data_IF_387148044120
#
_entry.id   IF_387148044120
#
_cell.length_a   1.000
_cell.length_b   1.000
_cell.length_c   1.000
_cell.angle_alpha   90.00
_cell.angle_beta   90.00
_cell.angle_gamma   90.00
#
_symmetry.space_group_name_H-M   'P 1'
#
loop_
_entity.id
_entity.type
_entity.pdbx_description
1 polymer ?
#
# COMPACT_ATOMS: atom_id res chain seq x y z
N UNK A 1 22.21 18.54 0.59
CA UNK A 1 21.03 18.67 0.14
C UNK A 1 20.26 19.25 1.54
N UNK A 2 19.67 20.40 1.92
CA UNK A 2 19.24 20.43 3.42
C UNK A 2 18.01 19.23 3.45
N UNK A 3 17.38 19.08 4.67
CA UNK A 3 16.07 18.27 5.43
C UNK A 3 14.80 19.06 4.39
N UNK A 4 14.38 20.26 4.05
CA UNK A 4 13.52 20.76 3.53
C UNK A 4 13.29 20.59 2.24
N UNK A 5 14.68 20.99 1.56
CA UNK A 5 14.95 20.65 0.04
C UNK A 5 14.72 19.11 -0.02
N UNK A 6 14.72 18.38 0.99
CA UNK A 6 15.04 16.57 0.34
C UNK A 6 13.34 16.68 0.66
N UNK A 7 12.88 16.96 1.70
CA UNK A 7 10.87 16.65 1.70
C UNK A 7 10.04 17.08 0.24
N UNK A 8 10.65 18.33 -0.05
CA UNK A 8 10.23 18.67 -1.16
C UNK A 8 10.64 18.27 -2.61
N UNK A 9 11.61 17.97 -2.58
CA UNK A 9 12.08 17.33 -3.40
C UNK A 9 11.10 15.57 -3.78
N UNK A 10 11.02 15.24 -2.34
CA UNK A 10 10.50 13.67 -2.17
C UNK A 10 9.06 14.22 -2.38
N UNK A 11 8.40 14.96 -1.95
CA UNK A 11 7.01 15.73 -2.38
C UNK A 11 6.52 15.77 -3.72
N UNK A 12 7.56 15.69 -5.17
CA UNK A 12 7.65 15.89 -6.18
C UNK A 12 8.20 14.79 -7.10
N UNK A 13 8.43 13.31 -6.06
CA UNK A 13 8.81 12.17 -6.81
C UNK A 13 10.30 12.41 -7.37
N UNK A 14 11.09 13.41 -7.12
CA UNK A 14 12.05 13.77 -7.88
C UNK A 14 13.95 12.77 -7.41
N UNK A 15 14.34 12.36 -8.29
CA UNK A 15 15.46 11.54 -8.60
C UNK A 15 16.87 12.52 -7.56
N UNK A 16 16.67 13.72 -7.78
CA UNK A 16 16.91 14.33 -6.66
C UNK A 16 17.22 13.93 -5.23
N UNK A 17 16.41 13.45 -4.66
CA UNK A 17 16.39 12.40 -3.46
C UNK A 17 17.38 11.06 -3.15
N UNK A 18 17.33 10.54 -4.39
CA UNK A 18 18.07 9.33 -4.79
C UNK A 18 19.53 9.83 -4.64
N UNK A 19 20.00 10.85 -5.50
CA UNK A 19 21.36 11.23 -5.66
C UNK A 19 21.94 11.93 -3.97
N UNK A 20 20.89 12.52 -3.71
CA UNK A 20 20.90 12.78 -2.11
C UNK A 20 21.63 11.44 -1.15
N UNK A 21 20.68 10.47 -1.28
CA UNK A 21 20.84 9.40 -0.17
C UNK A 21 22.38 8.43 -0.55
N UNK A 22 22.63 9.24 -1.58
CA UNK A 22 23.83 8.08 -2.48
C UNK A 22 24.86 9.19 -2.19
N UNK A 23 24.96 10.09 -2.37
CA UNK A 23 26.16 10.69 -2.07
C UNK A 23 26.53 11.85 -0.36
N UNK A 24 25.34 11.21 0.78
CA UNK A 24 25.27 11.78 1.93
C UNK A 24 26.42 11.13 2.34
N UNK A 25 27.17 11.59 3.44
CA UNK A 25 27.60 11.20 4.68
C UNK A 25 26.72 10.76 5.82
N UNK A 26 25.72 10.94 5.87
CA UNK A 26 24.63 10.76 6.63
C UNK A 26 23.57 10.54 6.03
N UNK A 27 22.77 9.53 5.58
CA UNK A 27 21.78 9.35 5.22
C UNK A 27 20.57 8.97 6.54
N UNK A 28 20.85 9.03 7.36
CA UNK A 28 20.07 9.04 8.88
C UNK A 28 19.77 10.09 8.74
N UNK A 29 19.96 11.11 8.69
CA UNK A 29 19.33 12.82 8.25
C UNK A 29 17.66 12.50 7.96
N UNK A 30 17.86 11.71 6.39
CA UNK A 30 16.61 11.93 6.17
C UNK A 30 15.50 10.49 6.28
N UNK A 31 15.52 10.13 7.28
CA UNK A 31 15.00 8.60 7.41
C UNK A 31 13.91 8.71 7.93
N UNK A 32 13.64 9.92 8.67
CA UNK A 32 12.01 10.34 9.40
C UNK A 32 11.44 10.92 8.62
N UNK A 33 11.79 11.78 7.41
CA UNK A 33 11.38 12.08 6.40
C UNK A 33 10.58 11.23 5.52
N UNK A 34 11.42 10.16 5.27
CA UNK A 34 11.01 8.85 4.24
C UNK A 34 9.81 8.44 4.66
N UNK A 35 10.40 7.92 6.18
CA UNK A 35 8.88 7.60 7.17
C UNK A 35 8.01 7.87 7.01
N UNK A 36 7.64 9.63 7.12
CA UNK A 36 6.79 10.81 7.03
C UNK A 36 6.04 10.42 5.56
N UNK A 37 6.86 9.87 4.65
CA UNK A 37 6.64 10.10 3.13
C UNK A 37 5.74 8.75 2.91
N UNK A 38 6.19 7.58 3.33
CA UNK A 38 5.78 6.62 3.87
C UNK A 38 4.50 6.49 4.19
N UNK A 39 3.75 6.96 5.28
CA UNK A 39 2.48 7.13 5.68
C UNK A 39 1.39 8.13 4.89
N UNK A 40 1.98 9.02 4.00
CA UNK A 40 0.85 9.28 2.83
C UNK A 40 1.09 9.47 1.79
N UNK A 41 -0.31 9.48 0.87
CA UNK A 41 -0.40 9.63 -0.30
C UNK A 41 0.08 11.18 -0.82
N UNK A 42 1.20 10.89 -1.49
CA UNK A 42 1.70 12.33 -2.01
C UNK A 42 2.07 13.00 -3.33
N UNK A 43 0.87 12.21 -4.30
CA UNK A 43 0.86 12.54 -5.86
C UNK A 43 -0.44 14.17 -5.31
N UNK A 44 -0.12 14.89 -6.62
CA UNK A 44 -0.95 15.66 -6.59
C UNK A 44 -2.06 15.28 -7.55
N UNK A 45 -2.04 14.20 -8.38
CA UNK A 45 -3.59 13.74 -8.75
C UNK A 45 -2.72 12.61 -8.92
N UNK A 46 -3.39 11.20 -7.90
CA UNK A 46 -3.33 10.26 -7.79
C UNK A 46 -3.52 9.45 -9.63
N UNK A 47 -4.81 9.95 -9.83
CA UNK A 47 -5.59 9.74 -10.76
C UNK A 47 -4.89 9.04 -11.98
N UNK A 48 -4.18 10.61 -12.13
CA UNK A 48 -2.75 10.34 -13.45
C UNK A 48 -1.48 10.06 -13.45
N UNK A 49 -0.70 10.22 -11.86
CA UNK A 49 0.34 10.07 -11.39
C UNK A 49 0.49 8.81 -11.25
N UNK A 50 0.19 8.22 -10.61
CA UNK A 50 -0.55 6.66 -9.07
C UNK A 50 0.09 6.92 -8.20
N UNK A 51 0.13 6.29 -7.45
CA UNK A 51 0.96 6.08 -6.12
C UNK A 51 2.54 6.73 -6.00
N UNK A 52 3.27 7.36 -5.14
CA UNK A 52 4.65 7.18 -4.94
C UNK A 52 5.35 5.87 -4.29
N UNK A 53 4.31 5.23 -3.87
CA UNK A 53 4.78 4.06 -2.91
C UNK A 53 6.45 3.38 -3.39
N UNK A 54 6.52 2.96 -4.88
CA UNK A 54 7.50 2.48 -5.32
C UNK A 54 8.90 3.67 -5.16
N UNK A 55 8.67 4.88 -5.25
CA UNK A 55 9.97 5.81 -5.46
C UNK A 55 9.84 6.06 -3.72
N UNK A 56 9.21 6.12 -3.04
CA UNK A 56 9.46 5.76 -1.37
C UNK A 56 9.87 4.90 -0.92
N UNK A 57 9.67 3.02 -1.04
CA UNK A 57 10.39 2.40 -1.29
C UNK A 57 11.92 2.20 -2.08
N UNK A 58 11.86 2.76 -3.13
CA UNK A 58 13.11 2.89 -3.31
C UNK A 58 13.97 3.45 -2.39
N UNK A 59 13.67 4.68 -1.81
CA UNK A 59 14.56 5.69 -0.85
C UNK A 59 14.48 4.49 0.50
N UNK A 60 13.45 4.28 0.77
CA UNK A 60 13.82 3.31 2.03
C UNK A 60 14.23 2.00 2.02
N UNK A 61 15.06 1.72 0.83
CA UNK A 61 15.27 0.00 0.87
C UNK A 61 17.28 0.86 0.78
N UNK A 62 17.43 2.35 0.85
CA UNK A 62 18.86 2.79 1.36
C UNK A 62 19.24 2.59 3.10
N UNK A 63 18.53 2.10 3.48
CA UNK A 63 18.25 1.66 5.27
C UNK A 63 18.08 0.23 5.34
N UNK A 64 18.77 -0.22 5.79
CA UNK A 64 19.77 -1.59 6.18
C UNK A 64 18.25 -2.44 7.42
N UNK A 65 17.14 -1.20 7.88
CA UNK A 65 16.40 -1.56 8.87
C UNK A 65 15.22 -1.33 8.74
N UNK A 66 14.62 -2.24 7.37
CA UNK A 66 13.26 -2.15 7.26
C UNK A 66 11.68 -2.15 8.21
N UNK A 67 12.16 -2.87 9.00
CA UNK A 67 10.95 -2.83 9.73
C UNK A 67 10.69 -1.10 10.47
N UNK A 68 12.12 -0.67 10.59
CA UNK A 68 11.64 1.01 10.72
C UNK A 68 10.22 1.68 9.54
N UNK A 69 10.37 1.18 8.36
CA UNK A 69 9.20 2.05 7.50
C UNK A 69 7.88 0.79 7.58
N UNK A 70 8.11 -0.30 7.59
CA UNK A 70 6.97 -1.52 7.70
C UNK A 70 6.19 -1.47 8.88
N UNK A 71 6.50 -1.19 9.49
CA UNK A 71 5.28 -1.50 10.55
C UNK A 71 4.74 -0.47 10.89
N UNK A 72 5.39 0.86 10.73
CA UNK A 72 4.37 1.87 10.87
C UNK A 72 2.82 1.62 9.90
N UNK A 73 3.30 1.45 8.62
CA UNK A 73 2.55 1.58 7.37
C UNK A 73 1.76 0.58 7.97
N UNK A 74 2.03 -0.76 8.45
CA UNK A 74 0.86 -2.16 8.36
C UNK A 74 0.31 -1.22 9.82
N UNK A 75 0.43 -0.69 10.44
CA UNK A 75 -0.31 -0.18 11.77
C UNK A 75 -1.37 0.43 11.34
N UNK A 76 -1.00 1.93 10.40
CA UNK A 76 -1.63 2.23 9.31
C UNK A 76 -2.94 1.56 8.66
N UNK A 77 -2.45 0.41 7.61
CA UNK A 77 -3.32 0.24 7.06
C UNK A 77 -4.14 -1.02 8.10
N UNK A 78 -4.03 -1.26 8.88
CA UNK A 78 -4.59 -1.96 9.99
C UNK A 78 -5.88 -1.10 10.57
N UNK A 79 -5.75 -0.31 10.96
CA UNK A 79 -6.77 0.73 11.47
C UNK A 79 -7.34 1.35 10.38
N UNK A 80 -7.22 1.29 8.95
CA UNK A 80 -8.32 2.30 7.91
C UNK A 80 -9.02 1.40 7.88
N UNK A 81 -10.38 2.23 8.22
CA UNK A 81 -11.68 1.74 7.42
C UNK A 81 -12.02 1.67 5.83
N UNK A 82 -12.73 0.95 5.47
CA UNK A 82 -12.90 1.46 3.77
C UNK A 82 -13.48 2.53 3.79
N UNK A 83 -13.13 3.33 2.53
CA UNK A 83 -13.06 4.53 2.08
C UNK A 83 -12.90 4.68 0.93
N UNK A 84 -13.77 5.90 0.48
CA UNK A 84 -13.78 6.26 -0.49
C UNK A 84 -13.03 7.89 -1.40
N UNK A 85 -13.09 7.78 -2.30
CA UNK A 85 -12.03 9.02 -2.76
C UNK A 85 -11.08 9.29 -2.07
N UNK A 86 -10.16 10.14 -1.47
CA UNK A 86 -9.15 10.86 -1.70
C UNK A 86 -8.08 9.41 -0.45
N UNK A 87 -8.95 8.67 0.11
CA UNK A 87 -8.54 8.14 1.30
C UNK A 87 -8.16 6.59 0.70
N UNK A 88 -9.28 5.97 -0.38
CA UNK A 88 -9.12 5.39 -1.22
C UNK A 88 -7.44 5.47 -1.86
N UNK A 89 -6.76 5.91 -2.66
CA UNK A 89 -5.50 6.35 -2.71
C UNK A 89 -4.74 6.23 -1.78
N UNK A 90 -5.17 6.56 -0.72
CA UNK A 90 -4.04 6.59 0.76
C UNK A 90 -4.15 4.88 1.11
N UNK A 91 -5.31 4.20 0.94
CA UNK A 91 -4.90 2.89 1.13
C UNK A 91 -4.38 2.12 -0.17
N UNK A 92 -4.58 2.80 -1.41
CA UNK A 92 -3.49 1.95 -2.47
C UNK A 92 -2.07 2.22 -2.31
N UNK A 93 -2.03 3.44 -1.64
CA UNK A 93 -0.64 3.83 -1.01
C UNK A 93 -0.06 2.91 -0.57
N UNK A 94 -0.82 2.53 0.82
CA UNK A 94 -0.48 1.18 1.60
C UNK A 94 -0.04 0.08 1.34
N UNK A 95 -0.88 -0.51 0.26
CA UNK A 95 -0.96 -1.35 -0.39
C UNK A 95 0.12 -2.05 -1.12
N UNK A 96 0.57 -0.77 -1.93
CA UNK A 96 1.77 -0.74 -3.14
C UNK A 96 2.87 -0.94 -2.44
N UNK A 97 3.14 -0.02 -1.17
CA UNK A 97 4.55 0.12 -0.44
C UNK A 97 4.71 -0.95 -0.06
N UNK A 98 3.87 -1.42 1.13
CA UNK A 98 4.10 -3.31 1.43
C UNK A 98 3.72 -4.46 0.45
N UNK A 99 3.11 -3.75 -1.17
CA UNK A 99 3.89 -4.76 -2.02
C UNK A 99 5.05 -4.96 -2.44
N UNK A 100 6.06 -3.77 -2.70
CA UNK A 100 7.08 -3.63 -3.04
C UNK A 100 8.36 -4.11 -1.66
N UNK A 101 8.08 -3.88 -0.26
CA UNK A 101 8.65 -4.59 0.70
C UNK A 101 8.12 -6.29 0.34
N UNK A 102 7.10 -6.53 0.22
CA UNK A 102 6.46 -7.92 -0.31
C UNK A 102 7.29 -8.80 -0.86
N UNK A 103 7.51 -7.98 -2.11
CA UNK A 103 8.46 -8.89 -3.40
C UNK A 103 10.17 -8.89 -2.70
N UNK A 104 10.37 -7.94 -2.02
CA UNK A 104 11.76 -8.09 -1.48
C UNK A 104 11.77 -8.80 -0.87
N UNK A 105 10.49 -9.47 0.20
CA UNK A 105 10.88 -10.55 0.97
C UNK A 105 10.33 -10.41 2.26
N UNK A 106 10.16 -9.16 2.44
CA UNK A 106 9.61 -9.26 3.95
C UNK A 106 8.37 -9.50 4.21
N UNK A 107 8.45 -10.37 5.13
CA UNK A 107 7.32 -11.32 5.65
C UNK A 107 6.25 -10.56 6.63
N UNK A 108 6.59 -9.40 6.84
CA UNK A 108 5.29 -8.76 8.01
C UNK A 108 4.70 -7.91 6.69
N UNK A 109 5.12 -6.95 5.65
CA UNK A 109 4.56 -6.47 5.01
C UNK A 109 3.80 -7.84 4.42
N UNK A 110 4.34 -8.35 3.60
CA UNK A 110 3.50 -10.19 2.77
C UNK A 110 2.31 -10.13 3.67
N UNK A 111 2.09 -10.43 5.36
CA UNK A 111 1.46 -10.89 6.53
C UNK A 111 0.24 -9.86 6.15
N UNK A 112 0.68 -8.56 6.60
CA UNK A 112 -0.62 -8.00 6.40
C UNK A 112 -1.37 -7.05 5.25
N UNK A 113 -0.69 -7.81 3.76
CA UNK A 113 -1.54 -7.86 2.96
C UNK A 113 -2.74 -8.36 2.68
N UNK A 114 -2.53 -9.80 3.13
CA UNK A 114 -3.20 -11.09 3.34
C UNK A 114 -3.94 -11.17 4.37
N UNK A 115 -4.06 -10.40 5.45
CA UNK A 115 -4.86 -10.32 6.82
C UNK A 115 -5.71 -9.23 6.25
N UNK A 116 -5.28 -8.40 5.62
CA UNK A 116 -6.22 -7.25 5.10
C UNK A 116 -7.06 -7.35 4.35
N UNK A 117 -6.80 -8.43 2.65
CA UNK A 117 -7.76 -9.72 2.01
C UNK A 117 -8.67 -10.30 3.08
N UNK A 118 -8.35 -10.89 3.80
CA UNK A 118 -9.47 -11.65 4.72
C UNK A 118 -10.47 -10.73 5.36
N UNK A 119 -9.83 -9.98 6.02
CA UNK A 119 -10.62 -9.01 6.68
C UNK A 119 -11.93 -8.26 5.75
N UNK A 120 -11.46 -7.82 4.50
CA UNK A 120 -12.32 -7.38 3.71
C UNK A 120 -13.25 -8.22 2.77
N UNK A 121 -13.05 -9.27 2.81
CA UNK A 121 -13.39 -10.43 2.27
C UNK A 121 -14.72 -11.24 3.29
N UNK A 122 -14.36 -11.45 4.20
CA UNK A 122 -15.39 -11.27 5.29
C UNK A 122 -16.53 -10.40 5.77
N UNK A 123 -15.80 -9.16 5.80
CA UNK A 123 -17.11 -7.92 5.71
C UNK A 123 -17.55 -7.98 4.47
N UNK A 124 -17.25 -8.31 3.16
CA UNK A 124 -18.08 -8.03 1.89
C UNK A 124 -19.11 -9.09 1.95
N UNK A 125 -19.20 -10.31 2.55
CA UNK A 125 -19.75 -10.95 2.32
C UNK A 125 -20.82 -10.63 3.39
N UNK A 126 -20.39 -10.68 4.66
CA UNK A 126 -21.64 -9.71 5.14
C UNK A 126 -22.60 -8.65 5.26
N UNK A 127 -21.54 -7.48 4.37
CA UNK A 127 -22.36 -6.24 4.03
C UNK A 127 -23.68 -6.73 2.74
N UNK A 128 -24.90 -5.53 3.26
CA UNK A 128 -26.47 -5.63 2.18
C UNK A 128 -25.49 -5.28 0.97
N UNK A 129 -26.04 -5.97 0.04
CA UNK A 129 -26.02 -5.35 -1.99
C UNK A 129 -26.66 -4.19 -1.58
N UNK A 130 -25.75 -2.98 -2.57
CA UNK A 130 -26.24 -1.61 -3.13
C UNK A 130 -26.16 -0.78 -1.96
N UNK A 131 -25.57 -1.07 -0.40
CA UNK A 131 -25.35 -0.30 0.62
C UNK A 131 -23.88 0.37 0.33
N UNK A 132 -23.91 1.54 0.45
CA UNK A 132 -22.95 2.31 0.36
C UNK A 132 -21.71 1.86 1.15
N UNK A 133 -21.71 1.05 2.10
CA UNK A 133 -20.63 0.31 3.14
C UNK A 133 -20.08 -1.02 2.15
N UNK A 134 -20.51 -1.51 1.65
CA UNK A 134 -20.48 -2.74 0.49
C UNK A 134 -19.97 -2.09 -0.79
N UNK A 135 -19.97 -0.76 -1.68
CA UNK A 135 -19.07 -0.07 -2.50
C UNK A 135 -17.99 -0.32 -1.99
N UNK A 136 -17.50 0.71 -0.61
CA UNK A 136 -16.69 1.11 -0.13
C UNK A 136 -15.62 -0.32 0.16
N UNK A 137 -16.04 -1.17 0.87
CA UNK A 137 -15.16 -2.02 1.13
C UNK A 137 -15.10 -2.94 -0.55
N UNK A 138 -15.96 -3.47 -1.62
CA UNK A 138 -15.86 -3.68 -2.54
C UNK A 138 -14.34 -2.93 -3.40
N UNK A 139 -14.46 -1.53 -3.37
CA UNK A 139 -13.22 -1.09 -4.11
C UNK A 139 -11.86 -1.37 -3.03
N UNK A 140 -11.73 -1.33 -1.81
CA UNK A 140 -10.54 -1.70 -1.16
C UNK A 140 -10.38 -3.30 -1.37
N UNK A 141 -11.11 -4.09 -1.44
CA UNK A 141 -11.28 -5.58 -1.54
C UNK A 141 -10.49 -5.43 -2.80
N UNK A 142 -11.34 -5.43 -4.20
CA UNK A 142 -10.42 -5.12 -5.61
C UNK A 142 -9.33 -4.94 -6.02
N UNK A 143 -8.68 -4.04 -4.93
CA UNK A 143 -7.81 -2.93 -4.84
C UNK A 143 -6.50 -4.66 -4.44
N UNK A 144 -6.98 -4.87 -3.21
CA UNK A 144 -6.12 -6.14 -2.91
C UNK A 144 -5.82 -7.57 -3.79
N UNK A 145 -7.20 -7.43 -4.18
CA UNK A 145 -7.16 -8.57 -5.23
C UNK A 145 -5.61 -8.78 -6.23
N UNK A 146 -5.80 -7.63 -7.25
CA UNK A 146 -4.68 -6.73 -7.95
C UNK A 146 -3.44 -7.05 -7.20
N UNK A 147 -3.08 -6.48 -5.99
CA UNK A 147 -1.66 -6.25 -5.58
C UNK A 147 -1.74 -7.65 -4.90
N UNK A 148 -2.53 -8.81 -4.26
CA UNK A 148 -2.10 -9.95 -3.96
C UNK A 148 -1.60 -11.35 -5.51
N UNK A 149 -2.51 -11.02 -6.40
CA UNK A 149 -2.16 -11.12 -8.22
C UNK A 149 -1.20 -10.58 -8.78
N UNK A 150 -0.58 -9.88 -8.57
CA UNK A 150 1.19 -9.24 -8.65
C UNK A 150 1.94 -10.05 -7.52
N UNK A 151 1.78 -9.98 -6.57
CA UNK A 151 2.76 -10.58 -5.61
C UNK A 151 2.71 -12.01 -5.91
N UNK A 152 2.11 -12.80 -6.28
CA UNK A 152 2.08 -14.18 -6.17
C UNK A 152 1.62 -14.81 -7.17
N UNK A 153 1.35 -14.25 -8.47
CA UNK A 153 0.86 -14.44 -9.59
C UNK A 153 -0.46 -15.08 -9.82
N UNK A 154 -0.41 -16.58 -10.70
CA UNK A 154 -1.62 -17.05 -11.29
C UNK A 154 -2.49 -17.56 -10.54
N UNK A 155 -1.97 -18.58 -9.33
CA UNK A 155 -2.44 -19.04 -8.42
C UNK A 155 -3.39 -18.81 -7.62
N UNK A 156 -2.88 -17.55 -6.67
CA UNK A 156 -3.29 -16.28 -6.01
C UNK A 156 -4.88 -15.96 -6.82
N UNK A 157 -4.29 -15.59 -8.01
CA UNK A 157 -5.82 -14.85 -8.72
C UNK A 157 -6.91 -16.01 -8.97
N UNK A 158 -6.44 -17.26 -9.21
CA UNK A 158 -7.11 -18.58 -8.87
C UNK A 158 -8.02 -18.71 -8.08
N UNK A 159 -7.29 -18.47 -6.91
CA UNK A 159 -7.62 -18.75 -5.58
C UNK A 159 -8.95 -17.70 -5.41
N UNK A 160 -8.46 -16.29 -5.39
CA UNK A 160 -8.99 -14.85 -5.11
C UNK A 160 -11.00 -15.31 -6.03
N UNK A 161 -10.54 -15.94 -7.38
CA UNK A 161 -11.74 -16.13 -8.23
C UNK A 161 -12.51 -16.89 -7.85
N UNK A 162 -11.80 -18.04 -7.60
CA UNK A 162 -12.96 -18.66 -6.89
C UNK A 162 -13.74 -18.17 -5.16
N UNK A 163 -12.37 -17.45 -4.47
CA UNK A 163 -13.46 -17.32 -3.08
C UNK A 163 -14.64 -15.81 -3.80
N UNK A 164 -14.65 -15.06 -4.75
CA UNK A 164 -15.45 -14.22 -5.45
C UNK A 164 -16.80 -14.83 -6.07
N UNK A 165 -16.18 -16.27 -6.71
CA UNK A 165 -17.57 -16.86 -7.20
C UNK A 165 -18.28 -17.69 -6.10
N UNK A 166 -17.65 -18.24 -5.01
CA UNK A 166 -18.33 -18.58 -3.96
C UNK A 166 -19.49 -17.50 -3.32
N UNK A 167 -18.96 -16.49 -3.08
CA UNK A 167 -19.34 -15.44 -2.77
C UNK A 167 -20.72 -14.99 -3.26
N UNK A 168 -20.87 -15.64 -4.79
CA UNK A 168 -22.06 -15.56 -5.46
C UNK A 168 -22.64 -16.56 -5.95
N UNK A 169 -22.21 -17.61 -5.64
CA UNK A 169 -23.01 -18.79 -5.30
C UNK A 169 -23.89 -19.01 -3.90
N UNK A 170 -23.67 -18.45 -2.67
CA UNK A 170 -24.29 -18.70 -1.84
C UNK A 170 -25.51 -17.64 -1.72
N UNK A 171 -25.85 -16.73 -2.89
CA UNK A 171 -26.70 -15.51 -2.83
C UNK A 171 -27.11 -15.51 -4.02
N UNK A 172 -27.68 -16.74 -4.21
CA UNK A 172 -28.35 -17.55 -5.51
C UNK A 172 -29.92 -18.43 -5.17
N UNK A 173 -29.53 -18.83 -3.58
CA UNK A 173 -30.33 -19.36 -2.84
C UNK A 173 -31.35 -19.32 -1.62
#
# INVERSE_FOLDING_TARGET
MTKSEFKYAMQRGLGSCMLALESARDIEQYRDLILWGCQRELAFDPQCEGSRARYLYELAAHFGDEAYFVEPVVAALKKMRSTGGRQLWLFIHYCEILLCFAEAGNAAARAALYEKYDALYHKLRRAHRGSRTCDLVRDDFETLCSILTSLDGVDRFVSIASDIGGGLKKRIY
#
